data_IF_966295221455
#
_entry.id   IF_966295221455
#
_cell.length_a   1.000
_cell.length_b   1.000
_cell.length_c   1.000
_cell.angle_alpha   90.00
_cell.angle_beta   90.00
_cell.angle_gamma   90.00
#
_symmetry.space_group_name_H-M   'P 1'
#
loop_
_entity.id
_entity.type
_entity.pdbx_description
1 polymer ?
#
# COMPACT_ATOMS: atom_id res chain seq x y z
N UNK A 1 -11.22 -0.47 33.62
CA UNK A 1 -10.90 0.53 32.57
C UNK A 1 -10.07 -0.69 31.68
N UNK A 2 -10.44 -0.35 30.32
CA UNK A 2 -9.49 -1.51 29.09
C UNK A 2 -8.97 0.01 28.42
N UNK A 3 -7.72 -0.05 28.83
CA UNK A 3 -7.05 0.69 28.27
C UNK A 3 -6.93 0.44 26.91
N UNK A 4 -7.20 1.75 25.83
CA UNK A 4 -6.94 1.10 24.79
C UNK A 4 -5.62 1.43 24.31
N UNK A 5 -4.89 0.58 24.67
CA UNK A 5 -2.95 0.40 23.87
C UNK A 5 -3.24 1.03 22.46
N UNK A 6 -2.56 2.27 22.39
CA UNK A 6 -2.47 2.88 20.94
C UNK A 6 -1.58 1.69 20.13
N UNK A 7 -2.08 1.20 19.63
CA UNK A 7 -1.41 -0.01 18.66
C UNK A 7 -0.42 1.30 18.02
N UNK A 8 0.53 1.76 18.03
CA UNK A 8 1.49 2.05 16.79
C UNK A 8 1.25 1.17 16.32
N UNK A 9 0.93 1.52 14.74
CA UNK A 9 0.95 0.29 13.35
C UNK A 9 1.99 0.60 13.31
N UNK A 10 2.68 -1.03 14.02
CA UNK A 10 3.97 -1.69 13.22
C UNK A 10 5.17 -0.81 12.39
N UNK A 11 6.05 -0.67 12.03
CA UNK A 11 6.92 0.00 11.00
C UNK A 11 6.61 -1.23 9.89
N UNK A 12 6.14 -0.46 8.79
CA UNK A 12 6.58 -2.45 8.02
C UNK A 12 8.14 -2.55 7.81
N UNK A 13 8.31 -3.79 8.27
CA UNK A 13 9.43 -4.10 7.61
C UNK A 13 9.85 -4.32 6.10
N UNK A 14 11.16 -4.43 6.05
CA UNK A 14 11.61 -4.68 4.96
C UNK A 14 11.00 -6.04 3.65
N UNK A 15 10.52 -6.92 4.30
CA UNK A 15 10.11 -8.21 4.38
C UNK A 15 8.37 -7.49 3.46
N UNK A 16 7.72 -7.48 4.50
CA UNK A 16 6.82 -6.50 4.41
C UNK A 16 6.38 -5.95 2.93
N UNK A 17 7.24 -4.53 2.63
CA UNK A 17 7.34 -3.84 1.65
C UNK A 17 7.86 -4.70 0.39
N UNK A 18 8.67 -5.52 0.16
CA UNK A 18 8.86 -5.89 -0.44
C UNK A 18 8.30 -7.18 -1.01
N UNK A 19 7.11 -8.03 -0.33
CA UNK A 19 5.79 -8.38 -0.46
C UNK A 19 4.60 -7.41 -1.47
N UNK A 20 4.73 -6.60 -0.60
CA UNK A 20 3.42 -5.26 -0.95
C UNK A 20 4.12 -5.10 -2.22
N UNK A 21 5.40 -4.66 -2.40
CA UNK A 21 5.69 -4.10 -3.78
C UNK A 21 5.75 -5.06 -5.04
N UNK A 22 5.90 -6.48 -4.37
CA UNK A 22 5.63 -7.67 -5.92
C UNK A 22 4.38 -7.33 -6.05
N UNK A 23 3.58 -7.32 -4.95
CA UNK A 23 1.69 -7.99 -5.05
C UNK A 23 1.60 -6.63 -5.97
N UNK A 24 1.81 -5.27 -5.85
CA UNK A 24 1.64 -4.32 -6.24
C UNK A 24 2.11 -4.21 -7.79
N UNK A 25 3.10 -4.30 -7.94
CA UNK A 25 4.07 -5.04 -9.29
C UNK A 25 2.85 -5.99 -10.02
N UNK A 26 2.83 -7.31 -9.49
CA UNK A 26 1.89 -8.13 -10.00
C UNK A 26 0.15 -7.54 -10.33
N UNK A 27 -0.26 -6.63 -9.60
CA UNK A 27 -1.17 -6.23 -10.45
C UNK A 27 -1.08 -4.69 -10.85
N UNK A 28 -0.07 -3.70 -11.48
CA UNK A 28 0.73 -2.64 -11.57
C UNK A 28 -0.64 -2.37 -13.00
N UNK A 29 -0.66 -3.40 -13.80
CA UNK A 29 -1.80 -3.60 -14.79
C UNK A 29 -3.14 -2.52 -14.20
N UNK A 30 -3.67 -2.49 -12.94
CA UNK A 30 -4.87 -2.58 -12.95
C UNK A 30 -4.97 -1.44 -12.56
N UNK A 31 -3.70 -1.69 -11.02
CA UNK A 31 -3.51 -0.38 -9.91
C UNK A 31 -3.08 1.15 -10.63
N UNK A 32 -1.90 1.04 -11.60
CA UNK A 32 -1.26 2.24 -12.82
C UNK A 32 -2.64 2.22 -13.79
N UNK A 33 -3.29 1.66 -14.04
CA UNK A 33 -4.20 1.95 -14.76
C UNK A 33 -4.78 3.69 -15.07
N UNK A 34 -3.87 4.22 -16.01
CA UNK A 34 -4.69 5.61 -15.79
C UNK A 34 -5.75 6.04 -16.31
N UNK A 35 -7.10 5.04 -16.60
CA UNK A 35 -8.35 5.39 -17.07
C UNK A 35 -8.99 5.88 -15.61
N UNK A 36 -9.55 6.79 -15.44
CA UNK A 36 -10.58 7.47 -14.16
C UNK A 36 -12.10 7.42 -14.59
N UNK A 37 -12.13 5.77 -14.69
CA UNK A 37 -13.62 5.93 -14.47
C UNK A 37 -14.06 5.30 -13.16
N UNK A 38 -15.36 5.52 -12.63
CA UNK A 38 -16.02 5.07 -11.18
C UNK A 38 -15.52 3.71 -11.10
N UNK A 39 -16.01 2.83 -12.30
CA UNK A 39 -15.61 1.34 -12.67
C UNK A 39 -13.93 0.95 -12.18
N UNK A 40 -13.32 1.52 -12.44
CA UNK A 40 -12.20 1.09 -11.84
C UNK A 40 -11.24 1.61 -10.70
N UNK A 41 -12.11 3.03 -10.33
CA UNK A 41 -12.13 3.21 -8.51
C UNK A 41 -12.55 1.76 -8.00
N UNK A 42 -13.36 1.90 -8.34
CA UNK A 42 -14.14 0.28 -7.48
C UNK A 42 -13.24 -1.09 -7.86
N UNK A 43 -12.58 -1.43 -9.13
CA UNK A 43 -11.76 -2.11 -9.57
C UNK A 43 -10.24 -1.97 -8.66
N UNK A 44 -9.95 -0.96 -8.37
CA UNK A 44 -8.72 -0.80 -7.78
C UNK A 44 -8.77 -1.23 -6.24
N UNK A 45 -9.96 -0.72 -5.79
CA UNK A 45 -10.24 -1.13 -4.33
C UNK A 45 -10.43 -2.79 -3.95
N UNK A 46 -10.99 -3.25 -4.97
CA UNK A 46 -11.16 -4.77 -4.91
C UNK A 46 -9.61 -5.60 -5.11
N UNK A 47 -8.75 -4.94 -5.74
CA UNK A 47 -7.83 -5.89 -5.96
C UNK A 47 -7.12 -4.91 -4.61
N UNK A 48 -6.79 -3.43 -4.36
CA UNK A 48 -6.33 -3.29 -2.16
C UNK A 48 -6.78 -4.71 -1.43
N UNK A 49 -7.98 -5.20 -1.93
CA UNK A 49 -8.10 -6.32 -1.02
C UNK A 49 -7.82 -7.48 -1.14
N UNK A 50 -7.24 -8.05 -2.75
CA UNK A 50 -6.88 -9.23 -3.02
C UNK A 50 -5.20 -9.11 -2.68
N UNK A 51 -4.39 -8.02 -2.65
CA UNK A 51 -3.32 -7.81 -1.99
C UNK A 51 -3.29 -7.73 -1.14
N UNK A 52 -4.68 -6.90 0.23
CA UNK A 52 -4.46 -7.10 1.53
C UNK A 52 -4.64 -8.51 2.28
N UNK A 53 -5.25 -9.37 0.79
CA UNK A 53 -5.67 -11.20 1.21
C UNK A 53 -4.46 -11.74 1.30
N UNK A 54 -3.54 -11.68 -0.20
CA UNK A 54 -2.35 -12.32 0.10
C UNK A 54 -1.09 -12.07 1.12
N UNK A 55 -1.07 -10.70 1.30
CA UNK A 55 -0.46 -10.43 2.47
C UNK A 55 -1.00 -11.10 3.73
N UNK A 56 -2.30 -10.90 4.16
CA UNK A 56 -2.13 -11.84 5.40
C UNK A 56 -2.28 -13.17 5.51
N UNK A 57 -2.42 -13.80 4.14
CA UNK A 57 -1.71 -14.99 3.74
C UNK A 57 -0.56 -15.53 4.17
N UNK A 58 0.60 -14.43 3.34
CA UNK A 58 1.47 -15.23 3.84
C UNK A 58 2.27 -15.09 4.81
N UNK A 59 1.15 -15.14 6.48
CA UNK A 59 1.33 -15.25 7.55
C UNK A 59 2.67 -14.46 8.17
N UNK A 60 2.74 -13.26 7.64
CA UNK A 60 3.82 -12.15 8.05
C UNK A 60 3.98 -11.52 9.54
N UNK A 61 2.54 -12.41 10.52
CA UNK A 61 2.49 -11.80 12.29
C UNK A 61 2.02 -10.18 12.34
N UNK A 62 1.53 -9.93 10.80
CA UNK A 62 0.98 -8.58 11.00
C UNK A 62 -0.39 -8.40 9.87
N UNK A 63 -1.60 -8.19 10.09
CA UNK A 63 -3.27 -8.08 9.81
C UNK A 63 -2.75 -6.74 9.20
N UNK A 64 -3.03 -6.22 7.79
CA UNK A 64 -3.29 -5.01 7.44
C UNK A 64 -4.34 -5.10 6.29
N UNK A 65 -4.69 -4.16 6.52
CA UNK A 65 -6.05 -3.86 6.05
C UNK A 65 -6.20 -3.18 4.60
N UNK A 66 -6.35 -3.54 3.25
CA UNK A 66 -5.86 -2.85 2.14
C UNK A 66 -5.89 -1.04 1.86
N UNK A 67 -6.85 -0.49 2.87
CA UNK A 67 -6.74 0.89 2.84
C UNK A 67 -5.56 1.14 3.71
N UNK A 68 -4.79 0.83 4.64
CA UNK A 68 -3.84 1.20 5.14
C UNK A 68 -2.19 0.48 4.04
N UNK A 69 -2.43 -0.47 3.61
CA UNK A 69 -1.22 -0.61 1.93
C UNK A 69 -1.76 0.42 1.31
N UNK A 70 -2.86 0.59 0.70
CA UNK A 70 -3.39 1.62 -0.37
C UNK A 70 -2.20 3.01 0.09
N UNK A 71 -3.09 3.32 1.46
CA UNK A 71 -2.22 4.45 2.16
C UNK A 71 -0.64 4.57 1.81
N UNK A 72 -0.41 3.73 2.47
CA UNK A 72 1.29 3.29 2.41
C UNK A 72 2.03 3.57 0.88
N UNK A 73 1.35 3.21 0.18
CA UNK A 73 2.10 3.13 -1.07
C UNK A 73 1.90 4.57 -1.51
N UNK A 74 0.68 4.77 -1.72
CA UNK A 74 0.48 6.46 -2.13
C UNK A 74 1.38 7.32 -1.41
N UNK A 75 1.83 7.22 -0.30
CA UNK A 75 2.16 8.08 0.20
C UNK A 75 3.68 8.19 -0.10
N UNK A 76 4.75 6.73 -0.24
CA UNK A 76 5.65 5.95 -0.88
C UNK A 76 6.03 7.21 -2.26
N UNK A 77 4.77 6.86 -3.06
CA UNK A 77 4.58 7.49 -4.38
C UNK A 77 4.84 8.97 -3.80
N UNK A 78 4.31 9.87 -2.94
CA UNK A 78 4.36 11.31 -2.56
C UNK A 78 5.85 11.26 -2.21
N UNK A 79 6.43 10.61 -1.29
CA UNK A 79 7.65 10.71 -1.34
C UNK A 79 8.67 10.91 -2.04
N UNK A 80 8.56 9.56 -2.97
CA UNK A 80 9.18 9.48 -3.99
C UNK A 80 9.76 10.85 -4.73
N UNK A 81 8.31 11.54 -5.23
CA UNK A 81 7.70 12.79 -6.10
C UNK A 81 8.55 13.91 -5.31
N UNK A 82 8.45 14.23 -3.77
CA UNK A 82 9.05 15.15 -3.30
C UNK A 82 10.45 15.04 -3.20
N UNK A 83 10.85 14.02 -3.02
CA UNK A 83 12.58 13.41 -3.67
C UNK A 83 13.04 14.35 -4.78
N UNK A 84 12.48 13.62 -5.68
CA UNK A 84 12.48 13.93 -6.99
C UNK A 84 12.68 15.63 -7.40
N UNK A 85 11.50 16.23 -6.51
CA UNK A 85 11.37 17.53 -6.94
C UNK A 85 12.49 18.65 -6.08
N UNK A 86 13.04 17.57 -4.82
CA UNK A 86 14.07 18.37 -3.91
C UNK A 86 15.60 18.14 -4.92
N UNK A 87 15.50 17.35 -5.32
CA UNK A 87 16.99 17.21 -6.22
C UNK A 87 16.71 17.74 -7.36
N UNK A 88 15.72 18.65 -7.80
CA UNK A 88 16.03 19.38 -8.94
C UNK A 88 16.66 20.51 -8.64
N UNK A 89 16.40 21.17 -7.07
CA UNK A 89 16.89 22.59 -6.57
C UNK A 89 18.46 22.51 -5.73
N UNK A 90 19.57 21.54 -6.56
CA UNK A 90 20.88 21.76 -6.13
C UNK A 90 21.24 21.75 -7.63
#
# INVERSE_FOLDING_TARGET
MTEKLIKRNPVFQVDEINLLDSLVFKYKHVLENKQEGAVQVAQKSKYWNIVADEFNAAALNVSRPALNLKKYWENRKNNKKAELCAEKKK
#
